data_IF_538416698130
#
_entry.id   IF_538416698130
#
_cell.length_a   1.000
_cell.length_b   1.000
_cell.length_c   1.000
_cell.angle_alpha   90.00
_cell.angle_beta   90.00
_cell.angle_gamma   90.00
#
_symmetry.space_group_name_H-M   'P 1'
#
loop_
_entity.id
_entity.type
_entity.pdbx_description
1 polymer ?
#
# COMPACT_ATOMS: atom_id res chain seq x y z
N UNK A 1 0.17 -7.12 -6.73
CA UNK A 1 -0.76 -7.73 -7.28
C UNK A 1 -1.44 -8.96 -6.53
N UNK A 2 -2.52 -9.06 -5.92
CA UNK A 2 -2.86 -9.75 -4.53
C UNK A 2 -2.58 -11.31 -4.92
N UNK A 3 -2.80 -12.06 -6.34
CA UNK A 3 -2.24 -13.20 -6.75
C UNK A 3 -0.80 -13.58 -6.99
N UNK A 4 -0.13 -12.72 -7.23
CA UNK A 4 1.44 -12.76 -6.67
C UNK A 4 1.91 -12.97 -5.40
N UNK A 5 1.31 -14.07 -4.44
CA UNK A 5 2.03 -14.02 -2.85
C UNK A 5 3.75 -14.20 -3.06
N UNK A 6 4.12 -14.64 -4.07
CA UNK A 6 5.68 -14.60 -3.98
C UNK A 6 6.49 -13.52 -4.04
N UNK A 7 5.81 -12.43 -4.84
CA UNK A 7 6.21 -11.00 -4.88
C UNK A 7 5.75 -10.03 -3.68
N UNK A 8 4.37 -10.33 -3.39
CA UNK A 8 3.55 -9.54 -2.33
C UNK A 8 4.28 -9.82 -0.75
N UNK A 9 4.25 -10.80 -0.58
CA UNK A 9 4.90 -11.30 0.75
C UNK A 9 6.04 -10.57 1.55
N UNK A 10 6.89 -10.70 0.25
CA UNK A 10 8.44 -9.67 0.75
C UNK A 10 8.34 -8.55 0.47
N UNK A 11 7.64 -7.90 -0.10
CA UNK A 11 7.23 -6.60 -0.28
C UNK A 11 7.05 -6.06 1.30
N UNK A 12 5.66 -6.95 1.37
CA UNK A 12 5.55 -6.40 2.62
C UNK A 12 6.10 -6.76 4.13
N UNK A 13 7.28 -7.39 4.01
CA UNK A 13 8.23 -7.96 5.34
C UNK A 13 9.13 -6.35 5.11
N UNK A 14 9.90 -5.92 3.50
CA UNK A 14 10.56 -5.25 4.03
C UNK A 14 9.91 -4.01 3.90
N UNK A 15 8.50 -3.30 3.67
CA UNK A 15 8.00 -2.11 3.74
C UNK A 15 8.25 -2.13 5.61
N UNK A 16 7.69 -3.12 6.42
CA UNK A 16 7.44 -3.15 7.60
C UNK A 16 8.79 -3.05 8.46
N UNK A 17 10.36 -3.44 7.73
CA UNK A 17 11.44 -3.53 8.13
C UNK A 17 12.08 -1.95 7.18
N UNK A 18 11.23 -1.03 6.64
CA UNK A 18 12.02 -0.40 5.85
C UNK A 18 12.72 1.17 7.12
N UNK A 19 11.85 0.96 8.12
CA UNK A 19 12.17 2.43 9.40
C UNK A 19 12.14 3.72 8.85
N UNK A 20 10.95 3.84 7.78
CA UNK A 20 10.50 4.94 7.01
C UNK A 20 8.91 4.70 6.96
N UNK A 21 8.76 5.86 6.03
CA UNK A 21 7.55 5.53 5.36
C UNK A 21 7.31 4.83 3.81
N UNK A 22 6.22 3.36 3.96
CA UNK A 22 6.20 2.65 3.59
C UNK A 22 4.89 2.67 2.41
N UNK A 23 4.58 2.81 1.30
CA UNK A 23 3.45 2.59 0.72
C UNK A 23 3.69 1.63 -0.39
N UNK A 24 2.00 0.70 -0.40
CA UNK A 24 2.12 -0.46 -0.92
C UNK A 24 0.97 -0.24 -1.89
N UNK A 25 0.44 -0.09 -3.01
CA UNK A 25 -0.86 -0.43 -4.04
C UNK A 25 -1.12 -1.71 -4.28
N UNK A 26 -1.83 -2.48 -3.94
CA UNK A 26 -1.90 -3.70 -4.42
C UNK A 26 -3.38 -4.09 -4.90
N UNK A 27 -3.20 -4.43 -6.63
CA UNK A 27 -4.20 -4.28 -7.42
C UNK A 27 -4.78 -5.95 -6.83
N UNK A 28 -6.23 -5.72 -6.60
CA UNK A 28 -6.92 -6.78 -5.79
C UNK A 28 -7.90 -7.14 -6.80
N UNK A 29 -8.13 -7.99 -7.86
CA UNK A 29 -9.53 -8.29 -8.81
C UNK A 29 -10.63 -8.79 -7.50
N UNK A 30 -11.40 -7.75 -6.83
CA UNK A 30 -12.44 -7.96 -5.95
C UNK A 30 -13.92 -8.32 -6.70
N UNK A 31 -14.44 -9.82 -6.46
CA UNK A 31 -15.33 -10.27 -6.99
C UNK A 31 -16.33 -10.01 -5.83
N UNK A 32 -15.72 -9.58 -4.82
CA UNK A 32 -16.95 -9.61 -3.76
C UNK A 32 -17.23 -8.15 -2.22
N UNK A 33 -15.93 -7.62 -2.32
CA UNK A 33 -15.92 -6.86 -1.10
C UNK A 33 -16.04 -5.19 -1.31
N UNK A 34 -16.17 -4.96 -2.48
CA UNK A 34 -16.82 -3.54 -2.96
C UNK A 34 -18.16 -3.56 -2.66
N UNK A 35 -18.86 -4.18 -1.93
CA UNK A 35 -20.23 -4.14 -1.96
C UNK A 35 -21.01 -3.56 -0.28
N UNK A 36 -20.72 -2.99 -0.05
CA UNK A 36 -20.73 -2.07 1.15
C UNK A 36 -21.74 -0.55 1.13
N UNK A 37 -22.90 -0.85 2.42
CA UNK A 37 -23.57 0.18 2.28
C UNK A 37 -23.64 1.62 2.05
N UNK A 38 -21.93 2.17 1.87
CA UNK A 38 -21.64 3.19 1.67
C UNK A 38 -20.56 3.76 0.48
N UNK A 39 -20.99 2.40 -0.55
CA UNK A 39 -20.05 2.56 -1.55
C UNK A 39 -20.72 3.13 -2.97
N UNK A 40 -20.38 4.27 -3.31
CA UNK A 40 -20.93 4.58 -4.80
C UNK A 40 -20.68 3.49 -5.76
N UNK A 41 -19.76 2.28 -5.35
CA UNK A 41 -19.61 1.09 -6.30
C UNK A 41 -20.26 -0.01 -5.84
N UNK A 42 -21.45 0.06 -5.20
CA UNK A 42 -21.83 -1.24 -4.42
C UNK A 42 -22.76 -1.47 -4.81
N UNK A 43 -23.58 -2.84 -4.94
CA UNK A 43 -24.21 -3.41 -5.53
C UNK A 43 -26.07 -2.40 -5.61
N UNK A 44 -26.28 -2.10 -3.92
CA UNK A 44 -26.89 -1.60 -3.57
C UNK A 44 -27.01 0.36 -4.35
N UNK A 45 -25.73 0.35 -4.71
CA UNK A 45 -26.04 1.85 -4.97
C UNK A 45 -26.21 2.19 -6.45
N UNK A 46 -25.88 1.12 -7.58
CA UNK A 46 -25.88 0.72 -8.40
C UNK A 46 -27.34 0.25 -8.72
N UNK A 47 -27.82 -0.56 -8.13
CA UNK A 47 -29.20 -0.54 -8.12
C UNK A 47 -30.57 0.37 -7.85
N UNK A 48 -30.22 0.99 -7.04
CA UNK A 48 -31.06 2.25 -6.51
C UNK A 48 -31.39 3.54 -7.72
N UNK A 49 -29.77 3.41 -8.90
CA UNK A 49 -29.46 4.46 -9.90
C UNK A 49 -29.16 3.94 -11.20
N UNK A 50 -29.80 2.79 -11.65
CA UNK A 50 -30.10 2.17 -12.77
C UNK A 50 -31.13 1.98 -13.23
N UNK A 51 -31.95 2.97 -13.75
CA UNK A 51 -33.26 2.44 -14.16
C UNK A 51 -33.31 1.92 -15.70
N UNK A 52 -33.10 0.65 -15.30
CA UNK A 52 -33.15 -0.25 -16.45
C UNK A 52 -33.14 -2.19 -15.46
N UNK A 53 -34.36 -2.77 -15.18
CA UNK A 53 -35.04 -4.09 -15.54
C UNK A 53 -34.33 -5.27 -14.62
N UNK A 54 -34.92 -5.35 -14.00
CA UNK A 54 -34.58 -6.51 -12.64
C UNK A 54 -34.36 -7.82 -14.01
N UNK A 55 -33.04 -8.60 -13.37
CA UNK A 55 -32.44 -9.51 -13.74
C UNK A 55 -32.25 -10.09 -12.26
N UNK A 56 -32.42 -11.43 -12.09
CA UNK A 56 -31.65 -12.33 -10.98
C UNK A 56 -30.08 -12.61 -11.36
N UNK A 57 -29.37 -11.50 -10.65
CA UNK A 57 -27.86 -11.68 -11.48
C UNK A 57 -27.49 -12.82 -10.49
N UNK A 58 -27.19 -14.28 -10.63
CA UNK A 58 -26.40 -15.26 -10.12
C UNK A 58 -24.78 -14.46 -10.22
N UNK A 59 -24.05 -14.30 -9.30
CA UNK A 59 -22.94 -13.79 -9.06
C UNK A 59 -21.98 -14.67 -8.79
N UNK A 60 -21.58 -15.84 -9.74
CA UNK A 60 -20.67 -16.73 -10.00
C UNK A 60 -19.03 -16.56 -9.55
N UNK A 61 -18.56 -17.14 -7.82
CA UNK A 61 -17.84 -17.37 -7.54
C UNK A 61 -16.32 -17.77 -8.40
N UNK A 62 -15.77 -16.41 -8.80
CA UNK A 62 -14.33 -16.92 -9.84
C UNK A 62 -13.35 -17.25 -8.51
N UNK A 63 -12.88 -18.37 -9.20
CA UNK A 63 -11.79 -19.35 -8.63
C UNK A 63 -10.36 -18.09 -8.53
N UNK A 64 -9.60 -17.97 -7.46
CA UNK A 64 -8.88 -17.33 -7.07
C UNK A 64 -7.89 -16.91 -8.20
N UNK A 65 -7.09 -16.25 -8.98
CA UNK A 65 -5.75 -16.48 -10.17
C UNK A 65 -5.00 -16.36 -9.68
N UNK A 66 -4.13 -17.67 -9.05
CA UNK A 66 -2.62 -17.79 -8.74
C UNK A 66 -1.74 -17.44 -9.62
N UNK A 67 -0.64 -16.78 -9.62
CA UNK A 67 -0.05 -16.83 -10.81
C UNK A 67 1.45 -16.54 -10.48
N UNK A 68 2.54 -17.85 -10.98
CA UNK A 68 3.58 -17.96 -10.13
C UNK A 68 4.54 -17.09 -11.58
N UNK A 69 5.06 -15.66 -11.42
CA UNK A 69 5.31 -14.72 -12.26
C UNK A 69 6.93 -15.14 -12.22
N UNK A 70 7.33 -15.31 -13.53
CA UNK A 70 8.65 -15.04 -14.21
C UNK A 70 9.45 -13.57 -14.38
N UNK A 71 10.43 -12.86 -13.88
CA UNK A 71 10.96 -11.38 -13.61
C UNK A 71 10.79 -11.58 -15.26
N UNK A 72 10.79 -10.27 -15.41
CA UNK A 72 10.76 -9.20 -17.04
C UNK A 72 9.24 -9.60 -17.54
N UNK A 73 8.35 -10.75 -17.34
CA UNK A 73 7.33 -10.70 -18.04
C UNK A 73 6.09 -10.13 -17.68
N UNK A 74 4.89 -10.04 -18.91
CA UNK A 74 3.89 -9.10 -18.74
C UNK A 74 2.88 -10.38 -18.60
N UNK A 75 2.12 -10.42 -17.19
CA UNK A 75 0.72 -10.56 -16.82
C UNK A 75 -0.10 -9.77 -18.06
N UNK A 76 -1.26 -10.62 -18.93
CA UNK A 76 -2.07 -10.30 -19.18
C UNK A 76 -3.40 -10.92 -18.52
N UNK A 77 -3.87 -10.36 -17.68
CA UNK A 77 -5.11 -10.74 -16.76
C UNK A 77 -6.31 -10.23 -17.45
N UNK A 78 -7.52 -11.28 -18.25
CA UNK A 78 -8.85 -10.94 -18.52
C UNK A 78 -9.80 -10.59 -17.46
N UNK A 79 -10.40 -9.82 -17.50
CA UNK A 79 -11.27 -9.34 -16.31
C UNK A 79 -12.65 -9.86 -16.74
N UNK A 80 -14.13 -10.13 -15.90
CA UNK A 80 -15.08 -10.41 -16.07
C UNK A 80 -15.60 -9.45 -17.53
N UNK A 81 -15.67 -8.23 -17.65
CA UNK A 81 -16.26 -7.06 -18.54
C UNK A 81 -15.92 -7.48 -20.06
N UNK A 82 -14.43 -8.44 -20.18
CA UNK A 82 -13.86 -8.10 -21.26
C UNK A 82 -12.42 -7.86 -21.52
N UNK A 83 -12.47 -7.01 -20.75
CA UNK A 83 -11.45 -5.87 -20.53
C UNK A 83 -9.74 -7.16 -20.03
N UNK A 84 -8.74 -6.27 -20.81
CA UNK A 84 -7.54 -6.78 -20.25
C UNK A 84 -6.51 -5.91 -19.36
N UNK A 85 -6.80 -6.39 -18.19
CA UNK A 85 -5.52 -5.70 -17.31
C UNK A 85 -3.61 -6.27 -17.90
N UNK A 86 -2.98 -5.23 -17.89
CA UNK A 86 -1.36 -5.82 -18.44
C UNK A 86 -0.75 -5.30 -16.88
N UNK A 87 -0.13 -6.53 -16.35
CA UNK A 87 0.72 -6.34 -14.96
C UNK A 87 2.44 -6.70 -15.59
N UNK A 88 3.08 -5.65 -15.35
CA UNK A 88 4.36 -5.63 -15.74
C UNK A 88 5.35 -6.27 -14.64
N UNK A 89 6.00 -7.09 -14.58
CA UNK A 89 7.14 -7.50 -13.44
C UNK A 89 8.20 -6.98 -13.26
N UNK A 90 8.77 -6.36 -12.78
CA UNK A 90 10.35 -5.37 -12.84
C UNK A 90 11.35 -6.47 -13.33
N UNK A 91 12.00 -6.31 -14.04
CA UNK A 91 13.38 -7.19 -13.97
C UNK A 91 15.03 -7.20 -12.97
N UNK A 92 15.55 -8.36 -13.18
CA UNK A 92 16.16 -8.60 -12.36
C UNK A 92 17.42 -7.82 -12.00
N UNK A 93 17.72 -6.47 -12.98
CA UNK A 93 18.49 -5.38 -13.08
C UNK A 93 17.90 -4.13 -12.29
N UNK A 94 17.22 -3.99 -12.65
CA UNK A 94 16.27 -2.90 -11.66
C UNK A 94 16.98 -2.10 -10.86
N UNK A 95 17.43 -1.17 -10.60
CA UNK A 95 17.67 0.13 -9.54
C UNK A 95 16.40 0.65 -8.88
N UNK A 96 16.64 0.29 -7.78
CA UNK A 96 15.14 0.91 -7.06
C UNK A 96 15.74 2.01 -6.23
N UNK A 97 16.96 2.98 -6.29
CA UNK A 97 17.33 3.83 -5.83
C UNK A 97 17.54 4.93 -6.35
N UNK A 98 17.28 5.35 -7.74
CA UNK A 98 16.81 6.20 -8.53
C UNK A 98 15.16 6.65 -9.05
N UNK A 99 14.89 8.01 -7.92
CA UNK A 99 13.68 8.49 -7.70
C UNK A 99 13.21 8.67 -9.38
N UNK A 100 13.72 9.34 -10.05
CA UNK A 100 13.67 9.82 -11.42
C UNK A 100 13.51 8.88 -12.03
N UNK A 101 14.57 7.85 -12.38
CA UNK A 101 13.93 6.49 -13.58
C UNK A 101 12.67 5.97 -12.89
N UNK A 102 12.64 5.15 -11.38
CA UNK A 102 11.46 4.86 -11.12
C UNK A 102 10.13 6.00 -11.21
N UNK A 103 10.24 6.93 -11.32
CA UNK A 103 8.94 7.53 -11.89
C UNK A 103 8.69 7.57 -13.56
N UNK A 104 9.62 7.87 -14.42
CA UNK A 104 9.86 7.66 -15.17
C UNK A 104 9.91 6.36 -16.11
N UNK A 105 10.30 5.19 -15.57
CA UNK A 105 9.55 3.91 -15.76
C UNK A 105 8.35 3.48 -15.48
N UNK A 106 7.43 3.85 -14.32
CA UNK A 106 6.11 3.95 -14.32
C UNK A 106 5.53 4.82 -15.43
N UNK A 107 5.45 5.91 -15.85
CA UNK A 107 4.74 6.97 -17.02
C UNK A 107 5.06 5.99 -17.85
N UNK A 108 6.47 5.79 -18.46
CA UNK A 108 6.18 4.90 -19.60
C UNK A 108 5.71 3.69 -20.21
N UNK A 109 5.41 2.62 -18.78
CA UNK A 109 4.86 1.59 -18.87
C UNK A 109 3.36 2.08 -18.89
N UNK A 110 2.71 2.94 -17.70
CA UNK A 110 1.43 3.53 -17.90
C UNK A 110 0.72 3.74 -18.90
N UNK A 111 1.87 4.67 -20.11
CA UNK A 111 1.42 5.09 -21.30
C UNK A 111 1.53 4.20 -22.75
N UNK A 112 1.65 2.92 -22.08
CA UNK A 112 1.24 1.26 -22.90
C UNK A 112 0.38 0.37 -22.87
N UNK A 113 -0.55 1.01 -21.37
CA UNK A 113 -1.52 0.19 -21.08
C UNK A 113 -1.05 -0.82 -19.99
N UNK A 114 0.40 -0.77 -18.92
CA UNK A 114 0.92 -1.54 -18.67
C UNK A 114 0.80 -0.84 -16.98
N UNK A 115 0.46 -1.64 -16.03
CA UNK A 115 0.62 -1.71 -14.80
C UNK A 115 2.11 -2.08 -14.41
N UNK A 116 2.84 -1.23 -13.30
CA UNK A 116 4.49 -2.08 -13.50
C UNK A 116 4.11 -2.50 -11.75
N UNK A 117 4.96 -3.25 -11.73
CA UNK A 117 4.92 -4.27 -10.30
C UNK A 117 6.06 -4.65 -9.74
N UNK A 118 6.09 -4.58 -8.53
CA UNK A 118 7.78 -5.24 -7.45
C UNK A 118 7.77 -3.89 -6.37
N UNK A 119 9.03 -3.95 -6.04
CA UNK A 119 9.77 -2.43 -5.20
C UNK A 119 10.36 -1.52 -6.42
N UNK A 120 9.11 -0.47 -6.38
CA UNK A 120 9.39 0.78 -7.55
C UNK A 120 10.81 1.82 -7.15
N UNK A 121 10.57 2.10 -5.75
CA UNK A 121 11.71 2.94 -5.36
C UNK A 121 11.77 2.55 -3.80
N UNK A 122 13.25 2.75 -3.64
CA UNK A 122 13.46 2.72 -2.01
C UNK A 122 14.33 3.86 -1.53
N UNK A 123 14.27 4.77 -0.38
CA UNK A 123 15.25 5.41 -0.12
C UNK A 123 15.63 4.93 1.21
N UNK A 124 17.16 4.70 1.22
CA UNK A 124 18.25 3.86 2.08
C UNK A 124 18.39 4.77 3.50
N UNK A 125 18.51 6.06 3.50
CA UNK A 125 18.40 6.68 4.23
C UNK A 125 17.17 7.65 4.99
N UNK A 126 16.00 6.76 4.72
CA UNK A 126 14.89 7.25 5.33
C UNK A 126 15.13 6.95 6.44
N UNK A 127 14.50 7.62 7.42
CA UNK A 127 13.96 7.74 8.80
C UNK A 127 12.84 7.51 9.09
N UNK A 128 12.12 7.32 10.48
CA UNK A 128 10.88 7.32 10.73
C UNK A 128 10.37 8.49 11.51
N UNK A 129 8.95 8.95 11.45
CA UNK A 129 8.54 9.88 12.41
C UNK A 129 8.97 10.52 13.56
N UNK A 130 9.20 9.32 14.15
CA UNK A 130 9.25 9.17 15.89
C UNK A 130 10.91 9.69 15.96
N UNK A 131 11.58 9.29 14.96
CA UNK A 131 12.90 9.28 14.82
C UNK A 131 13.32 11.19 14.92
N UNK A 132 12.77 11.60 13.67
CA UNK A 132 13.03 12.85 13.40
C UNK A 132 11.97 13.77 14.36
N UNK A 133 10.95 13.68 15.18
CA UNK A 133 10.60 14.28 15.81
C UNK A 133 11.30 13.84 17.60
N UNK A 134 12.28 12.83 17.55
CA UNK A 134 13.07 12.86 18.92
C UNK A 134 12.18 12.65 19.97
N UNK A 135 10.64 11.74 19.83
CA UNK A 135 10.06 11.15 20.51
C UNK A 135 10.45 10.32 21.31
N UNK A 136 9.72 9.85 22.11
CA UNK A 136 9.98 8.50 23.19
C UNK A 136 10.11 7.06 22.69
N UNK A 137 11.03 6.32 22.89
CA UNK A 137 11.14 4.83 22.51
C UNK A 137 9.74 4.17 23.56
N UNK A 138 9.25 4.51 24.22
CA UNK A 138 7.73 4.16 24.86
C UNK A 138 6.50 4.61 24.23
N UNK A 139 5.72 3.71 23.72
CA UNK A 139 4.54 4.30 23.52
C UNK A 139 3.89 5.27 24.87
N UNK A 140 3.05 6.64 23.82
CA UNK A 140 2.85 7.34 24.93
C UNK A 140 1.85 6.92 25.90
N UNK A 141 0.65 6.04 25.90
CA UNK A 141 -0.22 5.53 26.37
C UNK A 141 0.12 4.71 27.74
N UNK A 142 1.52 4.46 27.44
CA UNK A 142 1.93 3.13 28.70
C UNK A 142 2.60 4.02 29.67
N UNK A 143 3.18 5.39 29.43
CA UNK A 143 3.50 6.81 30.25
C UNK A 143 2.80 7.16 31.53
N UNK A 144 3.15 6.82 32.34
CA UNK A 144 2.41 7.35 33.82
C UNK A 144 2.70 8.63 34.38
N UNK A 145 1.96 9.20 35.27
CA UNK A 145 2.06 10.31 35.66
C UNK A 145 3.33 10.86 36.40
N UNK A 146 4.14 9.59 37.46
CA UNK A 146 5.61 9.92 37.66
C UNK A 146 6.80 10.41 36.51
N UNK A 147 6.67 9.99 35.57
CA UNK A 147 7.44 10.15 34.02
C UNK A 147 7.09 11.92 33.48
N UNK A 148 5.82 11.70 33.63
CA UNK A 148 5.15 12.84 32.73
C UNK A 148 5.10 14.25 33.29
N UNK A 149 5.25 14.22 34.57
CA UNK A 149 4.60 15.11 35.42
C UNK A 149 5.89 14.88 36.72
N UNK A 150 7.49 15.38 35.80
CA UNK A 150 8.70 15.39 37.26
C UNK A 150 8.86 16.75 38.70
N UNK A 151 7.79 17.16 38.34
CA UNK A 151 7.50 17.55 39.87
C UNK A 151 8.68 19.15 39.96
N UNK A 152 8.16 19.92 41.31
CA UNK A 152 8.63 20.94 41.36
C UNK A 152 10.37 21.07 40.78
N UNK A 153 10.81 20.60 41.72
CA UNK A 153 12.13 20.27 42.33
C UNK A 153 12.74 20.12 40.90
N UNK A 154 12.36 19.45 39.48
CA UNK A 154 13.10 18.71 38.34
C UNK A 154 12.51 20.76 37.58
N UNK A 155 11.92 21.00 37.71
CA UNK A 155 11.37 22.78 37.13
C UNK A 155 12.24 22.95 37.35
N UNK A 156 12.75 23.47 38.79
CA UNK A 156 13.75 24.19 39.76
C UNK A 156 14.71 24.11 38.81
N UNK A 157 15.13 22.95 38.80
CA UNK A 157 16.73 22.77 38.29
C UNK A 157 16.70 23.41 36.93
N UNK A 158 15.90 22.55 35.71
CA UNK A 158 15.71 23.53 34.81
C UNK A 158 16.00 24.99 34.41
N UNK A 159 14.94 25.44 35.49
CA UNK A 159 15.54 27.00 35.18
C UNK A 159 16.43 27.37 35.71
N UNK A 160 17.18 26.88 36.68
CA UNK A 160 18.58 27.49 37.32
C UNK A 160 19.58 27.20 36.30
N UNK A 161 19.41 26.38 35.14
CA UNK A 161 20.41 25.74 34.20
C UNK A 161 20.38 26.46 32.57
N UNK A 162 18.73 27.32 32.73
CA UNK A 162 18.85 28.23 31.84
C UNK A 162 19.33 29.59 32.35
N UNK A 163 19.33 29.89 33.22
CA UNK A 163 20.10 31.27 33.56
C UNK A 163 21.45 31.72 33.31
#
# INVERSE_FOLDING_TARGET
FSGDKQQLVPIIKGAIGHGGAAFIDVVSPCVAFNNHAGSTKSYDYVRAHNQAVNRVDFIDLAQPVETDIAPDTVIELAQPDGSTLRLRKLHAGYDPTDRLSAMNHVQTHQARGEVVTGLLYIDREASDLHAALHTSAAPLNSLGADRLCPGADALARLNRSLR
#
